data_IF_486600021616
#
_entry.id   IF_486600021616
#
_cell.length_a   1.000
_cell.length_b   1.000
_cell.length_c   1.000
_cell.angle_alpha   90.00
_cell.angle_beta   90.00
_cell.angle_gamma   90.00
#
_symmetry.space_group_name_H-M   'P 1'
#
loop_
_entity.id
_entity.type
_entity.pdbx_description
1 polymer ?
#
# COMPACT_ATOMS: atom_id res chain seq x y z
N UNK A 1 -4.75 -53.71 36.31
CA UNK A 1 -4.59 -52.15 35.45
C UNK A 1 -2.83 -52.12 34.71
N UNK A 2 -3.02 -51.31 34.12
CA UNK A 2 -2.00 -51.05 33.42
C UNK A 2 -2.07 -50.14 32.96
N UNK A 3 -1.62 -48.88 32.85
CA UNK A 3 -1.51 -47.40 32.40
C UNK A 3 0.02 -47.38 30.94
N UNK A 4 -0.92 -47.00 29.84
CA UNK A 4 -0.17 -46.46 28.68
C UNK A 4 0.71 -44.85 29.04
N UNK A 5 1.56 -45.42 28.57
CA UNK A 5 2.61 -43.80 28.57
C UNK A 5 3.36 -43.76 27.02
N UNK A 6 2.71 -43.00 26.28
CA UNK A 6 3.30 -42.90 24.45
C UNK A 6 4.01 -41.59 24.88
N UNK A 7 5.10 -41.50 24.86
CA UNK A 7 5.99 -40.01 24.29
C UNK A 7 5.87 -40.16 22.96
N UNK A 8 5.31 -38.86 22.12
CA UNK A 8 5.51 -38.43 20.94
C UNK A 8 5.57 -37.45 20.84
N UNK A 9 7.40 -37.42 20.49
CA UNK A 9 8.19 -36.24 20.33
C UNK A 9 7.31 -35.11 19.26
N UNK A 10 6.80 -33.98 19.48
CA UNK A 10 6.47 -32.62 18.65
C UNK A 10 7.18 -32.33 18.04
N UNK A 11 7.10 -31.90 16.67
CA UNK A 11 7.59 -31.29 15.08
C UNK A 11 7.30 -30.10 15.53
N UNK A 12 8.55 -29.10 15.59
CA UNK A 12 8.70 -27.75 15.57
C UNK A 12 9.28 -27.32 13.88
N UNK A 13 8.68 -27.58 12.79
CA UNK A 13 8.58 -27.22 11.58
C UNK A 13 8.64 -25.72 11.76
N UNK A 14 9.85 -24.71 12.17
CA UNK A 14 9.60 -23.36 11.63
C UNK A 14 9.61 -22.81 10.55
N UNK A 15 8.64 -22.45 9.50
CA UNK A 15 8.92 -22.20 8.41
C UNK A 15 9.54 -20.80 8.30
N UNK A 16 10.87 -20.96 7.96
CA UNK A 16 11.35 -19.64 7.45
C UNK A 16 10.89 -19.16 6.22
N UNK A 17 9.86 -18.44 5.97
CA UNK A 17 9.59 -17.78 4.80
C UNK A 17 10.73 -16.76 4.47
N UNK A 18 11.28 -17.44 3.06
CA UNK A 18 13.15 -16.69 2.40
C UNK A 18 11.59 -15.43 1.73
N UNK A 19 11.86 -14.14 1.75
CA UNK A 19 11.60 -13.58 0.92
C UNK A 19 12.43 -13.41 0.10
N UNK A 20 12.59 -14.13 -1.14
CA UNK A 20 13.09 -14.20 -2.44
C UNK A 20 12.86 -13.00 -3.10
N UNK A 21 14.01 -11.84 -3.53
CA UNK A 21 13.86 -10.58 -4.12
C UNK A 21 13.28 -11.02 -5.34
N UNK A 22 11.96 -10.45 -5.76
CA UNK A 22 10.97 -10.45 -7.11
C UNK A 22 12.35 -9.42 -7.90
N UNK A 23 12.68 -10.69 -9.05
CA UNK A 23 14.13 -9.98 -9.57
C UNK A 23 13.61 -9.31 -10.82
N UNK A 24 13.56 -7.64 -10.49
CA UNK A 24 13.11 -6.85 -11.21
C UNK A 24 13.48 -6.68 -13.10
N UNK A 25 12.98 -7.27 -13.70
CA UNK A 25 13.23 -7.16 -14.99
C UNK A 25 13.35 -5.78 -15.62
N UNK A 26 14.45 -5.22 -15.82
CA UNK A 26 15.23 -4.12 -16.41
C UNK A 26 13.86 -3.17 -17.20
N UNK A 27 13.19 -2.56 -16.94
CA UNK A 27 11.87 -2.34 -18.00
C UNK A 27 13.33 -1.18 -18.83
N UNK A 28 12.25 -1.86 -20.05
CA UNK A 28 12.95 -0.37 -21.43
C UNK A 28 12.71 0.49 -21.61
N UNK A 29 13.20 1.38 -21.12
CA UNK A 29 11.88 2.92 -20.75
C UNK A 29 12.45 3.79 -22.30
N UNK A 30 12.64 3.12 -23.61
CA UNK A 30 12.31 3.89 -24.89
C UNK A 30 10.77 3.40 -24.86
N UNK A 31 9.71 2.60 -24.26
CA UNK A 31 8.45 2.35 -24.43
C UNK A 31 7.55 3.11 -23.88
N UNK A 32 8.18 3.87 -22.74
CA UNK A 32 7.36 4.57 -21.68
C UNK A 32 6.97 5.43 -22.47
N UNK A 33 5.44 5.98 -22.56
CA UNK A 33 4.63 7.04 -23.01
C UNK A 33 5.07 8.10 -21.93
N UNK A 34 5.93 9.51 -22.57
CA UNK A 34 6.10 10.46 -21.43
C UNK A 34 4.97 11.04 -21.42
N UNK A 35 3.83 11.49 -20.46
CA UNK A 35 3.32 12.51 -20.04
C UNK A 35 4.16 13.80 -20.26
N UNK A 36 2.99 15.28 -20.38
CA UNK A 36 3.99 16.24 -20.75
C UNK A 36 4.02 17.08 -19.33
N UNK A 37 5.02 17.56 -18.75
CA UNK A 37 5.01 18.01 -17.89
C UNK A 37 3.99 19.34 -17.49
N UNK A 38 3.55 19.85 -16.60
CA UNK A 38 2.40 20.88 -16.57
C UNK A 38 3.47 22.39 -16.67
N UNK A 39 2.80 23.10 -17.53
CA UNK A 39 3.45 24.45 -17.88
C UNK A 39 3.23 25.43 -16.54
N UNK A 40 2.33 25.42 -15.93
CA UNK A 40 2.21 26.21 -14.95
C UNK A 40 2.54 25.98 -13.55
N UNK A 41 3.55 26.73 -13.08
CA UNK A 41 3.93 26.55 -11.63
C UNK A 41 3.07 26.83 -10.64
N UNK A 42 3.33 25.84 -9.46
CA UNK A 42 2.69 25.87 -8.43
C UNK A 42 3.32 26.83 -7.19
N UNK A 43 2.59 27.77 -6.45
CA UNK A 43 4.11 28.18 -5.35
C UNK A 43 4.27 26.87 -4.18
N UNK A 44 4.59 27.25 -2.87
CA UNK A 44 4.91 26.43 -1.86
C UNK A 44 3.77 26.26 -1.20
N UNK A 45 3.27 27.63 -1.05
CA UNK A 45 1.84 27.59 0.05
C UNK A 45 1.11 26.27 -0.35
N UNK A 46 0.62 26.53 -1.95
CA UNK A 46 -0.22 25.75 -2.54
C UNK A 46 0.04 24.09 -2.12
N UNK A 47 1.16 23.69 -2.28
CA UNK A 47 1.68 22.82 -2.32
C UNK A 47 1.35 22.19 -0.62
N UNK A 48 2.36 23.57 -0.26
CA UNK A 48 1.86 22.68 1.48
C UNK A 48 0.87 22.38 2.24
N UNK A 49 -0.45 22.92 1.80
CA UNK A 49 -1.90 22.76 2.29
C UNK A 49 -2.15 21.14 2.04
N UNK A 50 -1.23 20.49 1.29
CA UNK A 50 -1.71 18.94 1.12
C UNK A 50 -0.89 18.26 2.58
N UNK A 51 -1.41 17.56 3.10
CA UNK A 51 -1.36 16.92 4.24
C UNK A 51 -0.73 15.21 3.79
N UNK A 52 0.58 15.43 3.65
CA UNK A 52 1.09 13.80 3.20
C UNK A 52 2.00 13.31 4.27
N UNK A 53 1.42 11.90 4.99
CA UNK A 53 1.99 11.54 5.79
C UNK A 53 2.39 9.75 5.11
N UNK A 54 3.28 9.45 6.14
CA UNK A 54 3.76 7.70 5.96
C UNK A 54 2.62 7.32 7.11
N UNK A 55 1.96 6.19 6.49
CA UNK A 55 0.74 5.61 7.03
C UNK A 55 1.95 4.04 6.74
N UNK A 56 1.43 3.43 8.18
CA UNK A 56 0.85 1.90 8.43
C UNK A 56 0.22 0.65 8.15
N UNK A 57 0.07 -0.05 6.99
CA UNK A 57 -0.97 -1.05 6.91
C UNK A 57 -0.69 -2.03 8.21
N UNK A 58 -2.22 -1.81 9.25
CA UNK A 58 -2.57 -3.00 9.94
C UNK A 58 -3.60 -3.91 9.31
N UNK A 59 -4.00 -3.57 8.26
CA UNK A 59 -4.82 -4.25 7.65
C UNK A 59 -5.36 -4.60 6.24
N UNK A 60 -5.33 -5.33 5.51
CA UNK A 60 -5.72 -4.68 3.86
C UNK A 60 -6.70 -6.00 3.39
N UNK A 61 -8.01 -5.67 2.90
CA UNK A 61 -8.92 -6.75 2.40
C UNK A 61 -9.44 -6.50 0.86
N UNK A 62 -10.17 -6.96 0.15
CA UNK A 62 -10.85 -6.78 -0.98
C UNK A 62 -12.09 -6.74 -0.89
N UNK A 63 -12.40 -5.37 -1.39
CA UNK A 63 -13.81 -4.49 -1.36
C UNK A 63 -14.95 -5.36 -1.72
N UNK A 64 -15.64 -6.44 -1.31
CA UNK A 64 -16.76 -6.89 -1.95
C UNK A 64 -17.65 -6.47 -3.00
N UNK A 65 -17.74 -7.63 -4.25
CA UNK A 65 -18.41 -6.49 -5.01
C UNK A 65 -17.21 -5.98 -6.39
N UNK A 66 -16.09 -5.21 -5.97
CA UNK A 66 -15.77 -5.29 -6.74
C UNK A 66 -14.53 -5.13 -7.27
N UNK A 67 -14.09 -4.83 -8.68
CA UNK A 67 -13.09 -5.75 -9.63
C UNK A 67 -11.42 -5.09 -9.07
N UNK A 68 -11.09 -4.17 -8.41
CA UNK A 68 -10.42 -3.01 -8.83
C UNK A 68 -9.98 -2.12 -7.31
N UNK A 69 -10.93 -2.51 -5.89
CA UNK A 69 -10.48 -1.93 -4.92
C UNK A 69 -10.04 -2.80 -3.95
N UNK A 70 -9.12 -2.33 -3.45
CA UNK A 70 -8.55 -3.27 -1.85
C UNK A 70 -8.99 -2.03 -0.65
N UNK A 71 -9.17 -1.96 0.55
CA UNK A 71 -9.45 -1.41 1.54
C UNK A 71 -8.56 -1.56 2.49
N UNK A 72 -7.74 -0.90 2.57
CA UNK A 72 -7.01 -0.33 3.91
C UNK A 72 -7.28 -0.13 5.27
N UNK A 73 -7.00 -0.31 6.13
CA UNK A 73 -6.96 -0.28 7.31
C UNK A 73 -5.48 0.49 8.18
N UNK A 74 -5.51 1.72 8.28
CA UNK A 74 -3.80 2.17 8.67
C UNK A 74 -3.98 2.84 9.50
N UNK A 75 -2.07 2.66 9.97
CA UNK A 75 -1.80 3.95 10.72
C UNK A 75 -1.65 4.57 10.50
N UNK A 76 -2.18 6.49 11.02
CA UNK A 76 -1.85 7.09 10.79
C UNK A 76 -0.99 8.34 11.62
N UNK A 77 -1.01 7.32 12.62
CA UNK A 77 -0.37 7.75 13.68
C UNK A 77 -0.99 8.91 14.91
N UNK A 78 -2.47 9.10 14.62
CA UNK A 78 -3.08 9.82 15.21
C UNK A 78 -3.79 9.09 16.29
N UNK A 79 -3.98 7.63 16.49
CA UNK A 79 -4.51 6.90 17.13
C UNK A 79 -5.51 6.11 16.85
N UNK A 80 -5.97 6.66 15.78
CA UNK A 80 -7.54 6.30 15.18
C UNK A 80 -6.61 5.44 13.77
N UNK A 81 -7.75 4.11 13.95
CA UNK A 81 -7.49 3.77 12.32
C UNK A 81 -8.13 4.68 11.30
N UNK A 82 -7.28 4.82 10.06
CA UNK A 82 -7.50 5.45 8.46
C UNK A 82 -8.45 4.48 7.95
N UNK A 83 -9.39 4.42 7.10
CA UNK A 83 -9.51 3.39 6.17
C UNK A 83 -9.31 4.68 4.98
N UNK A 84 -8.73 3.49 3.93
CA UNK A 84 -9.04 4.10 2.43
C UNK A 84 -8.46 3.11 1.55
N UNK A 85 -9.99 3.67 0.43
CA UNK A 85 -9.75 2.46 -0.48
C UNK A 85 -8.68 3.16 -1.52
N UNK A 86 -8.37 1.75 -2.10
CA UNK A 86 -6.91 1.85 -3.70
C UNK A 86 -7.53 1.11 -4.72
N UNK A 87 -7.77 1.58 -5.64
CA UNK A 87 -7.77 0.87 -7.19
C UNK A 87 -6.90 0.13 -7.89
N UNK A 88 -6.12 -0.71 -6.94
CA UNK A 88 -4.58 -1.63 -7.20
C UNK A 88 -4.55 -2.67 -7.11
N UNK A 89 -5.75 -3.04 -6.72
CA UNK A 89 -6.13 -4.96 -6.77
C UNK A 89 -5.27 -5.74 -8.30
N UNK A 90 -5.98 -5.09 -9.01
CA UNK A 90 -4.90 -5.56 -9.98
C UNK A 90 -3.14 -5.83 -10.03
N UNK A 91 -2.64 -4.80 -9.65
CA UNK A 91 -1.06 -4.83 -9.27
C UNK A 91 -0.64 -5.45 -8.13
N UNK A 92 -1.90 -5.38 -7.10
CA UNK A 92 -1.09 -5.93 -6.14
C UNK A 92 -2.28 -6.92 -5.03
N UNK A 93 -1.87 -8.04 -4.47
CA UNK A 93 -2.49 -8.69 -3.38
C UNK A 93 -2.88 -7.91 -2.14
N UNK A 94 -3.98 -8.52 -1.72
CA UNK A 94 -4.02 -7.84 -0.35
C UNK A 94 -3.05 -8.28 0.46
N UNK A 95 -2.86 -9.49 0.52
CA UNK A 95 -1.68 -10.12 1.78
C UNK A 95 -0.65 -9.40 1.54
N UNK A 96 -0.09 -9.08 0.76
CA UNK A 96 1.43 -8.27 0.21
C UNK A 96 1.76 -7.23 0.65
N UNK A 97 0.70 -6.53 1.13
CA UNK A 97 0.19 -5.06 1.32
C UNK A 97 0.06 -5.07 2.86
N UNK A 98 -0.13 -5.92 3.86
CA UNK A 98 0.15 -5.86 5.21
C UNK A 98 1.33 -5.98 6.13
N UNK A 99 1.34 -5.07 6.53
CA UNK A 99 2.42 -4.57 7.38
C UNK A 99 3.73 -3.49 6.68
N UNK A 100 3.02 -3.43 5.06
CA UNK A 100 3.77 -2.43 4.30
C UNK A 100 3.74 -1.14 4.75
N UNK A 101 4.49 -0.18 4.77
CA UNK A 101 4.64 1.09 4.95
C UNK A 101 4.86 2.20 3.73
N UNK A 102 3.77 2.79 3.88
CA UNK A 102 3.15 3.37 2.78
C UNK A 102 3.34 5.40 2.73
N UNK A 103 2.72 5.58 1.83
CA UNK A 103 2.78 7.16 1.61
C UNK A 103 1.08 8.00 0.90
N UNK A 104 0.27 8.19 2.12
CA UNK A 104 -0.73 8.76 1.80
C UNK A 104 -1.10 10.21 1.85
N UNK A 105 -1.86 11.35 1.12
CA UNK A 105 -2.19 12.44 1.63
C UNK A 105 -3.85 12.42 2.45
N UNK A 106 -3.43 12.53 3.53
CA UNK A 106 -4.78 12.69 4.72
C UNK A 106 -5.78 13.59 5.08
N UNK A 107 -5.82 14.62 4.50
CA UNK A 107 -6.61 15.71 4.87
C UNK A 107 -7.66 15.78 3.31
N UNK A 108 -7.61 14.88 2.43
CA UNK A 108 -8.39 14.98 1.21
C UNK A 108 -9.90 15.14 2.19
N UNK A 109 -10.66 15.25 1.38
CA UNK A 109 -12.15 15.29 2.15
C UNK A 109 -12.68 13.93 2.17
N UNK A 110 -13.33 13.22 2.95
CA UNK A 110 -14.09 11.88 3.01
C UNK A 110 -14.25 11.40 1.24
N UNK A 111 -14.23 10.57 0.75
CA UNK A 111 -15.17 9.90 -0.33
C UNK A 111 -15.94 8.63 -0.56
N UNK A 112 -17.39 8.36 -0.47
CA UNK A 112 -18.01 7.45 -0.45
C UNK A 112 -17.56 6.26 -1.81
N UNK A 113 -17.06 5.17 -1.80
CA UNK A 113 -17.06 4.41 -2.49
C UNK A 113 -17.41 3.00 -2.39
N UNK A 114 -18.47 2.61 -2.97
CA UNK A 114 -18.99 0.94 -2.77
C UNK A 114 -19.24 0.68 -1.03
N UNK A 115 -19.96 2.26 -0.56
CA UNK A 115 -20.31 2.05 0.76
C UNK A 115 -19.24 2.18 1.59
N UNK A 116 -18.64 2.51 1.34
CA UNK A 116 -17.24 2.75 2.92
C UNK A 116 -17.03 4.17 2.47
N UNK A 117 -16.69 4.87 3.61
CA UNK A 117 -15.83 5.97 3.55
C UNK A 117 -14.41 6.11 3.28
N UNK A 118 -13.76 6.68 2.39
CA UNK A 118 -12.31 6.80 1.57
C UNK A 118 -11.85 8.18 2.71
N UNK A 119 -11.08 8.10 3.50
CA UNK A 119 -10.49 9.29 4.20
C UNK A 119 -9.28 9.21 3.22
N UNK A 120 -8.99 9.79 2.51
CA UNK A 120 -7.43 9.83 1.92
C UNK A 120 -7.16 9.38 0.42
N UNK A 121 -5.81 9.46 0.53
CA UNK A 121 -5.37 8.43 -1.24
C UNK A 121 -3.92 8.23 -0.93
N UNK A 122 -3.96 6.71 -1.07
CA UNK A 122 -2.18 6.00 -1.18
C UNK A 122 -1.71 6.80 -2.39
N UNK A 123 -0.55 7.26 -2.37
CA UNK A 123 0.21 7.57 -3.70
C UNK A 123 1.02 6.64 -4.32
N UNK A 124 0.83 6.43 -5.77
CA UNK A 124 1.53 5.58 -6.15
C UNK A 124 2.03 5.70 -7.76
N UNK A 125 3.58 5.96 -8.39
CA UNK A 125 3.60 6.51 -9.95
C UNK A 125 3.24 5.30 -10.68
N UNK A 126 2.57 5.00 -11.52
CA UNK A 126 1.96 5.39 -12.88
C UNK A 126 2.66 6.17 -14.12
N UNK A 127 2.89 4.95 -15.26
CA UNK A 127 3.17 4.88 -16.43
C UNK A 127 2.50 4.17 -17.44
N UNK A 128 2.25 4.73 -18.71
CA UNK A 128 1.90 4.20 -19.97
C UNK A 128 3.06 3.63 -20.55
N UNK A 129 3.49 2.01 -20.96
CA UNK A 129 3.96 1.09 -21.02
C UNK A 129 3.83 0.48 -22.31
N UNK A 130 3.63 0.88 -23.59
CA UNK A 130 3.34 0.29 -24.40
C UNK A 130 2.01 0.02 -24.48
N UNK A 131 1.18 0.62 -23.87
CA UNK A 131 -0.40 0.94 -23.87
C UNK A 131 -0.63 0.27 -22.89
N UNK A 132 -0.04 -0.71 -21.60
CA UNK A 132 -0.36 -1.33 -20.80
C UNK A 132 0.22 -0.20 -19.52
N UNK A 133 -0.82 0.15 -18.42
CA UNK A 133 -0.47 1.21 -17.29
C UNK A 133 0.14 0.28 -16.37
N UNK A 134 1.01 0.24 -16.22
CA UNK A 134 2.45 0.08 -14.67
C UNK A 134 2.24 1.20 -13.62
N UNK A 135 1.70 0.47 -12.76
CA UNK A 135 1.74 1.13 -11.20
C UNK A 135 3.00 0.74 -10.40
N UNK A 136 3.57 1.18 -9.63
CA UNK A 136 4.04 1.09 -8.40
C UNK A 136 3.69 1.72 -7.10
N UNK A 137 3.07 1.30 -6.43
CA UNK A 137 2.58 1.73 -5.05
C UNK A 137 4.62 2.24 -4.44
N UNK A 138 3.85 3.56 -3.84
CA UNK A 138 5.04 4.07 -3.23
C UNK A 138 5.11 3.48 -1.93
N UNK A 139 6.21 2.41 -1.69
CA UNK A 139 6.27 2.18 -0.29
C UNK A 139 7.96 2.85 0.22
N UNK A 140 7.62 2.93 1.28
CA UNK A 140 9.00 3.56 2.20
C UNK A 140 9.46 2.65 3.29
N UNK A 141 10.17 2.80 3.74
CA UNK A 141 11.42 2.19 4.65
C UNK A 141 10.60 1.51 5.76
N UNK A 142 10.81 0.38 6.62
CA UNK A 142 10.00 0.02 7.94
C UNK A 142 10.31 0.72 9.13
N UNK A 143 11.21 1.28 9.17
CA UNK A 143 11.37 1.98 10.34
C UNK A 143 10.91 3.40 10.56
N UNK A 144 10.42 4.07 8.86
CA UNK A 144 9.97 5.31 9.44
C UNK A 144 8.69 5.77 9.72
N UNK A 145 8.36 5.85 11.33
CA UNK A 145 7.43 5.83 12.19
C UNK A 145 6.08 6.63 11.40
N UNK A 146 4.56 5.85 11.81
CA UNK A 146 3.59 6.44 11.32
C UNK A 146 3.61 8.09 11.71
N UNK A 147 2.52 8.89 10.80
CA UNK A 147 2.74 10.43 11.09
C UNK A 147 3.66 11.29 10.60
N UNK A 148 4.70 10.43 10.02
CA UNK A 148 6.37 11.16 9.43
C UNK A 148 5.40 12.17 8.45
N UNK A 149 5.84 13.41 8.26
CA UNK A 149 5.31 14.35 7.24
C UNK A 149 6.63 14.16 5.88
N UNK A 150 6.28 14.26 5.11
CA UNK A 150 6.32 14.62 3.92
C UNK A 150 6.70 15.80 3.30
N UNK A 151 7.53 17.10 2.21
CA UNK A 151 7.71 17.85 2.39
C UNK A 151 8.98 18.00 0.87
#
# INVERSE_FOLDING_TARGET
MKPLAKDLAENGESSKHDEEPKVAKKLDLSKVKVEPLFEDFVDFEKFSESDFRVVKVKACEEVPKSKKLLKFTLDDGSGKDRTILSGIKNFYSAEELVGKTLLAITNLPPREMMGIESCGMLLSAVCDYDGEELLNLIMLDGNIPASAKIY
#
